data_IF_819935017509
#
_entry.id   IF_819935017509
#
_cell.length_a   1.000
_cell.length_b   1.000
_cell.length_c   1.000
_cell.angle_alpha   90.00
_cell.angle_beta   90.00
_cell.angle_gamma   90.00
#
_symmetry.space_group_name_H-M   'P 1'
#
loop_
_entity.id
_entity.type
_entity.pdbx_description
1 polymer ?
#
# COMPACT_ATOMS: atom_id res chain seq x y z
N UNK A 1 -20.92 -9.81 19.03
CA UNK A 1 -19.48 -10.73 18.52
C UNK A 1 -19.22 -9.29 18.39
N UNK A 2 -18.60 -8.80 17.64
CA UNK A 2 -17.81 -7.55 16.90
C UNK A 2 -17.87 -6.23 18.20
N UNK A 3 -16.74 -6.04 18.61
CA UNK A 3 -15.94 -5.24 19.90
C UNK A 3 -15.73 -5.58 21.24
N UNK A 4 -16.20 -7.06 21.12
CA UNK A 4 -15.72 -7.92 22.51
C UNK A 4 -14.29 -8.62 22.01
N UNK A 5 -13.67 -9.25 22.52
CA UNK A 5 -12.40 -9.80 22.68
C UNK A 5 -12.24 -11.21 22.78
N UNK A 6 -11.80 -12.16 22.44
CA UNK A 6 -11.53 -13.37 22.43
C UNK A 6 -10.78 -13.94 23.70
N UNK A 7 -10.62 -14.23 24.53
CA UNK A 7 -9.59 -14.57 25.32
C UNK A 7 -9.26 -16.11 25.88
N UNK A 8 -8.00 -16.58 25.39
CA UNK A 8 -7.90 -18.03 25.93
C UNK A 8 -7.41 -18.25 27.16
N UNK A 9 -8.32 -19.30 27.92
CA UNK A 9 -7.47 -19.06 29.24
C UNK A 9 -6.43 -20.20 29.20
N UNK A 10 -5.96 -20.78 30.42
CA UNK A 10 -5.48 -21.86 30.86
C UNK A 10 -6.34 -22.99 31.11
N UNK A 11 -5.98 -24.41 31.22
CA UNK A 11 -6.17 -25.70 31.44
C UNK A 11 -7.20 -25.32 32.99
N UNK A 12 -6.86 -24.50 34.01
CA UNK A 12 -7.49 -24.68 35.00
C UNK A 12 -8.53 -23.66 35.46
N UNK A 13 -9.32 -23.39 34.39
CA UNK A 13 -10.28 -22.58 34.01
C UNK A 13 -10.39 -21.03 34.66
N UNK A 14 -9.87 -20.08 33.84
CA UNK A 14 -10.51 -18.95 34.52
C UNK A 14 -9.35 -17.52 34.56
N UNK A 15 -8.55 -18.29 35.18
CA UNK A 15 -7.55 -17.42 36.56
C UNK A 15 -6.41 -16.96 35.53
N UNK A 16 -5.89 -17.90 35.01
CA UNK A 16 -4.86 -17.22 34.12
C UNK A 16 -4.95 -17.26 32.84
N UNK A 17 -5.23 -16.18 31.82
CA UNK A 17 -4.98 -15.97 30.67
C UNK A 17 -3.60 -15.86 29.58
N UNK A 18 -3.83 -16.68 28.77
CA UNK A 18 -2.72 -17.13 27.64
C UNK A 18 -2.36 -16.16 26.78
N UNK A 19 -3.72 -15.90 25.95
CA UNK A 19 -3.50 -14.70 24.86
C UNK A 19 -4.72 -14.20 24.87
N UNK A 20 -4.92 -12.96 23.99
CA UNK A 20 -6.32 -12.84 24.14
C UNK A 20 -6.24 -12.01 22.33
N UNK A 21 -7.34 -11.50 21.71
CA UNK A 21 -7.62 -10.82 20.49
C UNK A 21 -8.92 -10.44 20.26
N UNK A 22 -8.89 -9.47 19.55
CA UNK A 22 -10.52 -8.75 19.38
C UNK A 22 -11.07 -9.28 18.53
N UNK A 23 -12.46 -9.10 18.86
CA UNK A 23 -13.03 -10.15 17.72
C UNK A 23 -13.45 -8.71 16.63
N UNK A 24 -12.71 -8.68 15.35
CA UNK A 24 -12.71 -7.50 14.25
C UNK A 24 -13.74 -8.31 12.96
N UNK A 25 -14.36 -7.09 12.65
CA UNK A 25 -15.65 -7.21 11.16
C UNK A 25 -14.69 -7.67 10.19
N UNK A 26 -14.61 -8.58 9.87
CA UNK A 26 -14.60 -9.10 8.21
C UNK A 26 -14.94 -8.34 7.76
N UNK A 27 -14.23 -7.32 6.65
CA UNK A 27 -14.05 -6.23 6.03
C UNK A 27 -13.86 -7.37 4.50
N UNK A 28 -15.55 -7.38 3.77
CA UNK A 28 -15.55 -7.64 2.60
C UNK A 28 -14.86 -6.59 1.61
N UNK A 29 -13.65 -7.07 0.26
CA UNK A 29 -12.99 -5.74 -0.59
C UNK A 29 -14.41 -6.08 -1.54
N UNK A 30 -14.44 -4.77 -1.63
CA UNK A 30 -15.02 -3.80 -2.75
C UNK A 30 -13.87 -3.01 -3.51
N UNK A 31 -14.34 -3.07 -4.86
CA UNK A 31 -13.36 -2.40 -5.95
C UNK A 31 -13.77 -2.01 -7.00
N UNK A 32 -13.28 -0.63 -7.64
CA UNK A 32 -13.92 -0.37 -8.79
C UNK A 32 -12.86 0.83 -9.48
N UNK A 33 -13.39 0.41 -11.13
CA UNK A 33 -12.38 1.37 -12.01
C UNK A 33 -12.78 2.79 -11.38
N UNK A 34 -11.23 3.23 -11.67
CA UNK A 34 -11.15 4.90 -11.65
C UNK A 34 -11.44 5.43 -12.97
N UNK A 35 -10.96 7.26 -13.04
CA UNK A 35 -10.93 7.56 -14.10
C UNK A 35 -10.31 7.18 -15.38
N UNK A 36 -11.10 6.80 -16.11
CA UNK A 36 -10.67 6.49 -17.72
C UNK A 36 -10.00 7.55 -18.28
N UNK A 37 -8.35 7.37 -18.47
CA UNK A 37 -7.40 7.51 -19.51
C UNK A 37 -7.25 7.01 -20.68
N UNK A 38 -6.86 8.00 -21.95
CA UNK A 38 -6.53 7.57 -23.07
C UNK A 38 -7.47 8.11 -24.03
N UNK A 39 -7.08 7.46 -25.61
CA UNK A 39 -7.76 7.98 -26.19
C UNK A 39 -8.94 7.70 -27.06
N UNK A 40 -9.77 7.01 -26.27
CA UNK A 40 -11.19 6.72 -26.10
C UNK A 40 -12.24 7.28 -25.52
N UNK A 41 -13.48 7.30 -25.76
CA UNK A 41 -14.83 8.27 -25.22
C UNK A 41 -15.25 7.32 -24.46
N UNK A 42 -15.04 5.72 -23.89
CA UNK A 42 -15.66 5.23 -22.95
C UNK A 42 -15.68 5.55 -21.29
N UNK A 43 -16.87 5.85 -21.31
CA UNK A 43 -17.29 5.68 -20.25
C UNK A 43 -17.92 4.99 -18.98
N UNK A 44 -18.15 4.77 -17.87
CA UNK A 44 -19.18 4.03 -16.72
C UNK A 44 -18.06 3.87 -15.97
N UNK A 45 -18.28 2.50 -15.34
CA UNK A 45 -17.34 1.97 -14.20
C UNK A 45 -17.73 0.62 -14.20
N UNK A 46 -16.73 -0.36 -13.84
CA UNK A 46 -16.58 -1.66 -13.06
C UNK A 46 -16.34 -1.62 -12.06
N UNK A 47 -17.65 -2.08 -11.17
CA UNK A 47 -17.39 -2.73 -9.50
C UNK A 47 -16.95 -4.22 -9.61
N UNK A 48 -16.08 -4.59 -8.52
CA UNK A 48 -16.13 -5.84 -8.34
C UNK A 48 -16.18 -5.92 -6.50
N UNK A 49 -17.24 -6.77 -6.25
CA UNK A 49 -17.44 -7.01 -4.88
C UNK A 49 -16.95 -8.62 -4.54
N UNK A 50 -16.27 -9.01 -3.52
CA UNK A 50 -16.28 -10.11 -2.91
C UNK A 50 -16.45 -10.63 -1.37
N UNK A 51 -17.98 -11.00 -1.36
CA UNK A 51 -18.47 -11.29 -0.17
C UNK A 51 -17.92 -12.40 0.51
N UNK A 52 -16.89 -13.11 0.42
CA UNK A 52 -15.98 -13.56 1.20
C UNK A 52 -14.72 -14.26 0.39
N UNK A 53 -13.72 -14.09 1.38
CA UNK A 53 -12.43 -14.24 1.04
C UNK A 53 -12.22 -15.74 -0.09
N UNK A 54 -12.86 -16.57 -0.01
CA UNK A 54 -13.11 -18.23 -1.12
C UNK A 54 -13.91 -18.01 -1.78
N UNK A 55 -14.95 -17.16 -1.31
CA UNK A 55 -15.97 -16.90 -2.57
C UNK A 55 -15.55 -15.93 -3.98
N UNK A 56 -16.72 -16.25 -4.75
CA UNK A 56 -16.21 -15.26 -5.99
C UNK A 56 -16.47 -14.25 -6.55
N UNK A 57 -15.69 -13.44 -6.94
CA UNK A 57 -15.86 -12.28 -7.19
C UNK A 57 -16.60 -11.77 -8.27
N UNK A 58 -18.10 -11.09 -7.67
CA UNK A 58 -18.71 -10.24 -8.83
C UNK A 58 -19.05 -9.28 -9.15
N UNK A 59 -18.58 -9.37 -10.88
CA UNK A 59 -18.08 -8.31 -11.66
C UNK A 59 -19.60 -7.39 -12.19
N UNK A 60 -19.71 -6.09 -11.92
CA UNK A 60 -20.98 -5.57 -12.26
C UNK A 60 -19.90 -4.57 -13.45
N UNK A 61 -20.39 -4.95 -14.74
CA UNK A 61 -20.04 -3.95 -15.60
C UNK A 61 -20.97 -2.99 -15.82
N UNK A 62 -20.47 -1.64 -15.89
CA UNK A 62 -21.59 -0.68 -16.80
C UNK A 62 -20.73 0.41 -17.07
N UNK A 63 -20.73 -0.16 -19.33
CA UNK A 63 -19.79 0.83 -19.89
C UNK A 63 -20.87 1.46 -21.34
N UNK A 64 -20.73 2.93 -21.21
CA UNK A 64 -21.32 3.58 -22.66
C UNK A 64 -20.17 4.37 -23.31
N UNK A 65 -20.80 5.38 -24.45
CA UNK A 65 -19.71 5.53 -24.92
C UNK A 65 -18.76 4.29 -25.80
N UNK A 66 -18.75 3.41 -26.27
CA UNK A 66 -17.85 2.40 -26.67
C UNK A 66 -18.06 2.64 -28.32
N UNK A 67 -18.97 3.88 -28.77
CA UNK A 67 -18.90 3.94 -30.18
C UNK A 67 -18.46 2.94 -31.65
N UNK A 68 -18.82 1.19 -30.80
CA UNK A 68 -19.05 -0.04 -31.76
C UNK A 68 -16.90 -0.23 -32.17
N UNK A 69 -16.58 0.51 -31.58
CA UNK A 69 -14.83 1.05 -31.68
C UNK A 69 -14.23 -0.35 -30.69
N UNK A 70 -14.58 -0.61 -29.55
CA UNK A 70 -14.36 -1.64 -28.76
C UNK A 70 -14.32 -2.86 -29.02
N UNK A 71 -13.70 -3.74 -28.16
CA UNK A 71 -13.02 -4.59 -28.71
C UNK A 71 -12.90 -5.59 -27.48
N UNK A 72 -11.88 -6.32 -26.79
CA UNK A 72 -11.61 -7.44 -25.43
C UNK A 72 -11.07 -5.60 -24.56
N UNK A 73 -11.38 -6.54 -23.15
CA UNK A 73 -11.21 -5.28 -21.68
C UNK A 73 -10.60 -6.77 -21.05
N UNK A 74 -9.85 -6.07 -20.28
CA UNK A 74 -8.51 -7.15 -19.76
C UNK A 74 -7.84 -6.14 -18.25
N UNK A 75 -7.78 -7.32 -17.16
CA UNK A 75 -7.04 -6.41 -16.41
C UNK A 75 -5.17 -6.84 -16.34
N UNK A 76 -4.92 -5.77 -16.35
CA UNK A 76 -2.88 -6.10 -16.61
C UNK A 76 -2.19 -5.50 -15.23
N UNK A 77 -0.83 -6.11 -15.49
CA UNK A 77 -0.19 -6.06 -14.66
C UNK A 77 -0.18 -4.79 -13.54
N UNK A 78 -0.29 -3.53 -14.31
CA UNK A 78 0.77 -2.11 -13.57
C UNK A 78 -0.80 -1.31 -12.89
N UNK A 79 -0.81 -0.41 -11.97
CA UNK A 79 -1.57 0.96 -11.98
C UNK A 79 -1.25 1.72 -12.69
N UNK A 80 -1.71 2.40 -13.70
CA UNK A 80 -1.66 4.08 -14.48
C UNK A 80 -0.64 4.89 -14.37
N UNK A 81 0.49 5.06 -14.80
CA UNK A 81 1.12 5.95 -15.08
C UNK A 81 0.84 7.04 -15.74
N UNK A 82 0.04 8.21 -15.30
CA UNK A 82 -0.59 9.63 -15.67
C UNK A 82 -0.34 10.27 -17.07
N UNK A 83 -0.67 10.34 -17.59
CA UNK A 83 -0.18 10.88 -18.75
C UNK A 83 -0.67 10.63 -20.63
N UNK A 84 -0.03 11.20 -21.25
CA UNK A 84 -0.31 10.48 -22.97
C UNK A 84 -0.39 9.40 -23.07
N UNK A 85 0.60 8.82 -22.77
CA UNK A 85 0.76 7.00 -22.71
C UNK A 85 0.69 6.42 -21.90
N UNK A 86 -1.07 6.55 -20.96
CA UNK A 86 -1.13 6.26 -19.78
C UNK A 86 -1.28 4.47 -19.70
N UNK A 87 -1.78 3.89 -21.22
CA UNK A 87 -2.05 3.09 -21.11
C UNK A 87 -1.31 1.81 -22.14
N UNK A 88 -0.10 2.37 -22.11
CA UNK A 88 1.02 2.23 -23.01
C UNK A 88 1.55 0.51 -22.62
N UNK A 89 2.03 -0.50 -23.63
CA UNK A 89 2.66 -1.42 -22.55
C UNK A 89 3.61 -1.55 -21.33
N UNK A 90 4.80 0.13 -21.87
CA UNK A 90 5.57 0.25 -20.98
C UNK A 90 4.61 0.41 -19.65
N UNK A 91 4.29 1.15 -19.59
CA UNK A 91 3.01 1.67 -18.15
C UNK A 91 2.24 0.59 -17.66
N UNK A 92 1.10 -0.19 -17.99
CA UNK A 92 0.84 -0.87 -17.95
C UNK A 92 1.16 -2.26 -17.89
N UNK A 93 1.88 -2.90 -18.63
CA UNK A 93 2.05 -4.11 -19.05
C UNK A 93 1.53 -5.17 -19.74
N UNK A 94 1.72 -6.48 -19.70
CA UNK A 94 0.70 -7.26 -20.09
C UNK A 94 -0.87 -7.30 -19.45
N UNK A 95 -0.76 -8.62 -19.50
CA UNK A 95 -2.55 -9.04 -18.89
C UNK A 95 -2.08 -9.70 -17.58
N UNK A 96 -2.75 -9.66 -17.09
CA UNK A 96 -2.73 -10.11 -15.27
C UNK A 96 -2.89 -11.89 -15.58
N UNK A 97 -1.42 -12.13 -15.39
CA UNK A 97 -1.67 -13.97 -15.79
C UNK A 97 -0.65 -14.92 -14.74
N UNK A 98 -1.27 -14.81 -13.48
CA UNK A 98 -0.46 -15.37 -12.53
C UNK A 98 0.13 -16.22 -12.30
N UNK A 99 -0.21 -17.44 -12.87
CA UNK A 99 -0.61 -18.92 -13.69
C UNK A 99 -0.08 -19.39 -14.94
N UNK A 100 0.19 -18.20 -15.20
CA UNK A 100 1.00 -18.73 -17.06
C UNK A 100 -0.09 -19.41 -17.61
N UNK A 101 -0.97 -19.44 -17.45
CA UNK A 101 -2.05 -19.97 -18.78
C UNK A 101 -1.83 -19.60 -20.21
N UNK A 102 -1.94 -20.48 -20.89
CA UNK A 102 -1.20 -20.36 -22.16
C UNK A 102 -2.78 -19.99 -23.09
N UNK A 103 -2.88 -19.17 -23.31
CA UNK A 103 -3.51 -18.36 -24.49
C UNK A 103 -3.80 -18.75 -25.54
N UNK A 104 -3.06 -19.58 -26.10
CA UNK A 104 -2.98 -19.99 -27.70
C UNK A 104 -3.93 -21.51 -27.14
N UNK A 105 -4.22 -22.13 -26.18
CA UNK A 105 -4.58 -23.19 -25.96
C UNK A 105 -6.61 -22.62 -25.12
N UNK A 106 -6.41 -21.72 -24.52
CA UNK A 106 -7.49 -21.32 -23.83
C UNK A 106 -8.76 -21.14 -24.92
N UNK A 107 -9.99 -21.98 -24.35
CA UNK A 107 -11.24 -22.05 -25.47
C UNK A 107 -11.99 -20.31 -26.00
N UNK A 108 -12.46 -20.62 -27.01
CA UNK A 108 -13.07 -19.30 -27.54
C UNK A 108 -14.06 -18.57 -26.31
N UNK A 109 -13.55 -17.12 -26.59
CA UNK A 109 -14.70 -16.53 -25.61
C UNK A 109 -16.06 -16.78 -24.98
N UNK A 110 -15.90 -17.10 -23.54
CA UNK A 110 -17.31 -17.45 -22.94
C UNK A 110 -17.84 -19.06 -22.98
N UNK A 111 -16.69 -19.55 -24.01
CA UNK A 111 -17.13 -21.23 -23.57
C UNK A 111 -16.25 -22.14 -22.74
N UNK A 112 -15.13 -21.78 -22.21
CA UNK A 112 -14.31 -22.15 -21.22
C UNK A 112 -14.69 -21.97 -19.85
N UNK A 113 -14.28 -22.95 -18.87
CA UNK A 113 -14.33 -22.65 -17.22
C UNK A 113 -13.33 -21.35 -17.04
N UNK A 114 -13.47 -20.50 -16.10
CA UNK A 114 -12.71 -19.12 -15.80
C UNK A 114 -11.29 -19.33 -15.39
N UNK A 115 -10.62 -20.78 -15.15
CA UNK A 115 -9.35 -20.99 -14.57
C UNK A 115 -8.64 -21.35 -15.70
N UNK A 116 -9.22 -21.25 -16.75
CA UNK A 116 -8.77 -21.87 -18.14
C UNK A 116 -8.32 -20.66 -19.10
N UNK A 117 -8.47 -19.58 -18.58
CA UNK A 117 -8.07 -17.92 -18.90
C UNK A 117 -6.82 -17.54 -18.05
N UNK A 118 -6.50 -16.56 -18.23
CA UNK A 118 -6.02 -15.37 -17.39
C UNK A 118 -6.85 -14.74 -16.17
N UNK A 119 -6.22 -14.89 -15.07
CA UNK A 119 -6.90 -14.48 -14.13
C UNK A 119 -7.98 -12.39 -14.58
N UNK A 120 -6.80 -12.01 -15.34
CA UNK A 120 -6.98 -10.68 -16.20
C UNK A 120 -7.93 -10.89 -17.34
N UNK A 121 -8.18 -12.08 -18.03
CA UNK A 121 -8.97 -11.98 -19.15
C UNK A 121 -10.52 -12.20 -18.71
N UNK A 122 -10.96 -10.90 -18.61
CA UNK A 122 -12.52 -10.67 -18.55
C UNK A 122 -13.44 -11.04 -19.60
N UNK A 123 -12.70 -10.66 -21.07
CA UNK A 123 -13.46 -10.95 -22.25
C UNK A 123 -13.36 -12.48 -22.87
N UNK A 124 -12.03 -13.16 -22.20
CA UNK A 124 -12.06 -14.15 -23.11
C UNK A 124 -13.20 -14.98 -22.01
N UNK A 125 -13.85 -14.99 -20.82
CA UNK A 125 -13.92 -15.58 -19.66
C UNK A 125 -15.70 -15.12 -20.35
N UNK A 126 -15.98 -13.89 -20.25
CA UNK A 126 -17.37 -13.75 -20.48
C UNK A 126 -17.95 -13.02 -21.59
N UNK A 127 -16.79 -12.74 -22.76
CA UNK A 127 -17.55 -12.34 -24.06
C UNK A 127 -16.77 -10.94 -24.24
N UNK A 128 -17.12 -10.29 -25.17
CA UNK A 128 -16.31 -8.95 -25.95
C UNK A 128 -17.34 -7.94 -26.12
N UNK A 129 -16.96 -6.77 -26.25
CA UNK A 129 -17.49 -5.94 -26.23
C UNK A 129 -18.28 -5.10 -27.38
N UNK A 130 -17.25 -6.33 -28.45
CA UNK A 130 -17.19 -5.89 -29.56
C UNK A 130 -18.96 -5.58 -30.45
N UNK A 131 -19.11 -4.28 -31.52
CA UNK A 131 -20.44 -4.02 -31.75
C UNK A 131 -21.42 -3.65 -30.50
N UNK A 132 -20.89 -3.16 -29.39
CA UNK A 132 -21.60 -2.69 -28.24
C UNK A 132 -21.62 -0.60 -28.29
N UNK A 133 -22.44 -0.45 -28.21
CA UNK A 133 -22.39 1.27 -27.97
C UNK A 133 -22.39 1.48 -26.25
N UNK A 134 -23.19 0.79 -25.53
CA UNK A 134 -23.88 0.62 -24.29
C UNK A 134 -23.47 -0.93 -24.06
N UNK A 135 -22.87 -1.35 -22.67
CA UNK A 135 -22.76 -2.74 -22.48
C UNK A 135 -22.81 -2.45 -21.14
N UNK A 136 -24.01 -3.06 -19.96
CA UNK A 136 -24.41 -3.40 -19.10
C UNK A 136 -24.32 -5.39 -18.80
N UNK A 137 -23.41 -5.90 -17.36
CA UNK A 137 -24.14 -7.12 -17.04
C UNK A 137 -23.14 -7.49 -15.95
N UNK A 138 -23.36 -8.67 -15.55
CA UNK A 138 -22.77 -8.92 -14.07
C UNK A 138 -22.19 -10.64 -14.11
N UNK A 139 -21.12 -10.53 -13.80
CA UNK A 139 -20.85 -12.22 -13.47
C UNK A 139 -20.31 -12.57 -12.21
N UNK A 140 -19.75 -13.88 -12.24
CA UNK A 140 -19.11 -14.09 -10.81
C UNK A 140 -18.23 -15.12 -11.26
N UNK A 141 -16.66 -14.66 -10.69
CA UNK A 141 -15.86 -15.83 -11.34
C UNK A 141 -15.04 -15.85 -10.16
N UNK A 142 -14.81 -17.13 -10.04
CA UNK A 142 -14.11 -17.96 -8.52
C UNK A 142 -12.35 -17.56 -8.96
N UNK A 143 -12.12 -17.07 -10.45
CA UNK A 143 -10.85 -17.00 -10.36
C UNK A 143 -10.16 -15.87 -10.46
N UNK A 144 -11.08 -14.77 -9.62
CA UNK A 144 -10.62 -13.10 -9.88
C UNK A 144 -10.19 -12.84 -8.40
N UNK A 145 -9.26 -13.18 -7.64
CA UNK A 145 -9.35 -12.87 -5.96
C UNK A 145 -9.69 -10.93 -6.26
N UNK A 146 -10.36 -10.58 -4.84
CA UNK A 146 -9.81 -8.71 -4.56
C UNK A 146 -8.96 -9.29 -3.20
N UNK A 147 -8.15 -10.11 -2.59
CA UNK A 147 -7.43 -10.50 -1.49
C UNK A 147 -6.50 -11.66 -1.77
N UNK A 148 -5.42 -11.39 -0.74
CA UNK A 148 -4.23 -12.74 -1.27
C UNK A 148 -3.60 -11.77 -2.12
N UNK A 149 -2.12 -12.98 -2.92
CA UNK A 149 -1.03 -12.46 -3.26
C UNK A 149 -1.66 -12.19 -4.69
N UNK A 150 -2.90 -12.33 -5.43
CA UNK A 150 -3.59 -12.45 -7.26
C UNK A 150 -4.35 -11.59 -6.86
N UNK A 151 -4.50 -10.41 -5.77
CA UNK A 151 -5.41 -9.66 -5.72
C UNK A 151 -5.38 -8.69 -7.19
N UNK A 152 -6.54 -8.10 -7.86
CA UNK A 152 -6.70 -7.52 -8.81
C UNK A 152 -6.69 -5.88 -8.48
N UNK A 153 -6.96 -6.01 -6.96
CA UNK A 153 -6.71 -4.47 -5.95
C UNK A 153 -5.00 -3.99 -6.64
N UNK A 154 -5.41 -2.79 -6.81
CA UNK A 154 -4.35 -1.50 -7.34
C UNK A 154 -3.84 -2.35 -8.73
N UNK A 155 -4.24 -2.93 -9.50
CA UNK A 155 -4.13 -2.82 -10.80
C UNK A 155 -4.96 -1.90 -11.96
N UNK A 156 -4.85 -1.88 -13.20
CA UNK A 156 -5.97 -0.81 -14.41
C UNK A 156 -6.49 -2.50 -15.06
N UNK A 157 -7.78 -1.54 -15.56
CA UNK A 157 -8.56 -2.45 -16.11
C UNK A 157 -8.09 -1.37 -17.73
N UNK A 158 -7.57 -2.31 -18.65
CA UNK A 158 -7.55 -1.63 -19.99
C UNK A 158 -8.83 -2.15 -20.80
N UNK A 159 -9.56 -1.51 -21.77
CA UNK A 159 -10.69 -1.34 -22.94
C UNK A 159 -9.52 -1.12 -24.27
N UNK A 160 -9.62 -2.70 -25.29
CA UNK A 160 -8.81 -2.75 -26.47
C UNK A 160 -10.02 -2.33 -27.49
N UNK A 161 -9.63 -1.60 -28.55
CA UNK A 161 -10.33 -1.55 -29.94
C UNK A 161 -10.33 -2.83 -30.58
N UNK A 162 -10.89 -2.91 -32.03
CA UNK A 162 -11.16 -4.34 -32.43
C UNK A 162 -9.97 -4.96 -33.24
N UNK A 163 -8.83 -4.05 -33.19
CA UNK A 163 -7.99 -4.67 -33.72
C UNK A 163 -6.59 -4.96 -32.35
N UNK A 164 -7.07 -4.93 -31.07
CA UNK A 164 -6.49 -5.54 -30.32
C UNK A 164 -5.57 -4.08 -29.78
N UNK A 165 -5.34 -3.09 -29.86
CA UNK A 165 -4.73 -1.98 -29.93
C UNK A 165 -5.16 -1.00 -28.66
N UNK A 166 -4.63 -0.44 -27.43
CA UNK A 166 -4.85 -0.15 -25.84
C UNK A 166 -6.08 1.12 -26.07
N UNK A 167 -7.14 0.98 -26.26
CA UNK A 167 -7.36 2.20 -26.21
C UNK A 167 -7.99 3.25 -24.92
N UNK A 168 -8.03 2.65 -23.69
CA UNK A 168 -8.38 3.25 -22.43
C UNK A 168 -8.03 2.73 -21.42
N UNK A 169 -8.05 3.41 -20.45
CA UNK A 169 -7.51 2.70 -19.26
C UNK A 169 -8.51 3.30 -17.84
N UNK A 170 -8.14 2.23 -16.69
CA UNK A 170 -8.29 2.80 -15.58
C UNK A 170 -7.92 1.93 -14.02
N UNK A 171 -7.82 2.83 -13.19
CA UNK A 171 -6.78 1.68 -12.15
C UNK A 171 -7.88 0.98 -11.32
N UNK A 172 -8.25 0.18 -11.18
CA UNK A 172 -8.63 -0.77 -10.46
C UNK A 172 -8.52 -0.20 -8.76
N UNK A 173 -8.93 0.63 -8.22
CA UNK A 173 -8.99 1.02 -6.46
C UNK A 173 -9.65 0.27 -5.61
N UNK A 174 -9.35 -0.13 -4.61
CA UNK A 174 -10.29 -0.53 -3.27
C UNK A 174 -11.30 0.86 -3.21
N UNK A 175 -12.55 0.36 -3.18
CA UNK A 175 -13.49 1.59 -2.61
C UNK A 175 -12.93 1.96 -1.32
N UNK A 176 -12.83 3.45 -0.99
CA UNK A 176 -13.01 4.02 0.00
C UNK A 176 -13.98 3.22 1.07
N UNK A 177 -13.54 2.14 2.31
CA UNK A 177 -14.86 2.09 3.30
C UNK A 177 -14.83 3.57 4.15
N UNK A 178 -16.07 3.43 4.03
CA UNK A 178 -16.54 4.83 5.51
C UNK A 178 -15.46 5.35 6.43
N UNK A 179 -15.32 4.20 6.81
CA UNK A 179 -14.51 4.28 8.81
C UNK A 179 -12.61 4.15 7.97
N UNK A 180 -12.53 3.36 6.29
CA UNK A 180 -11.17 3.44 6.70
C UNK A 180 -9.99 4.33 6.56
N UNK A 181 -9.20 3.79 6.76
CA UNK A 181 -8.49 5.10 7.15
C UNK A 181 -6.75 4.45 5.91
N UNK A 182 -6.21 4.84 5.16
CA UNK A 182 -4.95 4.84 4.17
C UNK A 182 -3.69 4.77 4.98
N UNK A 183 -2.58 4.24 5.07
CA UNK A 183 -1.61 4.53 5.41
C UNK A 183 -0.69 4.71 3.87
N UNK A 184 0.48 5.23 3.96
CA UNK A 184 1.27 4.88 2.86
C UNK A 184 2.40 5.28 3.39
N UNK A 185 3.64 4.24 3.22
CA UNK A 185 5.15 4.42 3.02
C UNK A 185 6.19 4.18 1.88
N UNK A 186 7.31 4.39 2.25
CA UNK A 186 8.24 4.34 0.93
C UNK A 186 9.28 3.99 1.46
N UNK A 187 9.95 2.60 0.45
CA UNK A 187 11.74 2.82 0.83
C UNK A 187 12.07 3.55 -0.27
N UNK A 188 13.14 4.57 -0.07
CA UNK A 188 13.77 5.17 -1.15
C UNK A 188 15.37 4.26 -1.13
N UNK A 189 15.62 3.91 -2.38
CA UNK A 189 17.02 3.65 -2.74
C UNK A 189 17.78 4.61 -3.53
N UNK A 190 18.91 5.12 -3.13
CA UNK A 190 19.37 6.48 -4.03
C UNK A 190 20.89 5.72 -3.70
N UNK A 191 21.09 4.29 -3.86
CA UNK A 191 22.53 3.84 -4.00
C UNK A 191 22.98 3.00 -5.40
N UNK A 192 23.14 2.24 -4.90
CA UNK A 192 23.50 0.87 -6.36
C UNK A 192 22.65 0.55 -6.94
N UNK A 193 21.42 0.41 -6.53
CA UNK A 193 19.70 0.42 -7.06
C UNK A 193 19.27 2.13 -6.46
N UNK A 194 18.44 2.36 -7.47
CA UNK A 194 17.95 3.75 -7.77
C UNK A 194 16.26 3.20 -7.68
N UNK A 195 15.61 3.90 -6.98
CA UNK A 195 14.30 3.80 -6.61
C UNK A 195 13.64 3.59 -5.80
N UNK A 196 11.72 3.27 -6.01
CA UNK A 196 10.88 3.50 -4.51
C UNK A 196 10.17 1.78 -4.93
N UNK A 197 10.13 1.30 -3.38
CA UNK A 197 8.87 0.81 -3.16
C UNK A 197 8.10 1.42 -2.62
N UNK A 198 6.66 1.61 -3.09
CA UNK A 198 5.63 2.52 -2.20
C UNK A 198 4.86 1.19 -1.83
N UNK A 199 4.32 0.87 -0.30
CA UNK A 199 3.38 0.45 0.41
C UNK A 199 2.08 0.84 0.87
N UNK A 200 1.29 0.30 0.69
CA UNK A 200 -0.05 1.17 0.86
C UNK A 200 -0.92 0.09 1.37
N UNK A 201 -1.61 0.98 2.78
CA UNK A 201 -2.61 0.02 3.35
C UNK A 201 -3.97 0.41 3.35
N UNK A 202 -4.84 -0.25 4.08
CA UNK A 202 -6.12 0.75 4.72
C UNK A 202 -6.23 -0.35 5.84
N UNK A 203 -6.01 0.95 7.11
CA UNK A 203 -6.83 0.42 8.53
C UNK A 203 -7.74 0.78 8.89
N UNK A 204 -8.76 -0.40 9.64
CA UNK A 204 -9.84 0.11 10.16
C UNK A 204 -10.48 0.22 12.16
N UNK A 205 -11.07 1.07 12.06
CA UNK A 205 -11.31 1.56 13.68
C UNK A 205 -11.50 -0.07 14.08
N UNK A 206 -11.42 -1.10 14.21
CA UNK A 206 -11.44 -1.96 14.91
C UNK A 206 -9.81 -2.95 15.06
N UNK A 207 -9.16 -1.88 14.46
CA UNK A 207 -7.91 -3.00 14.55
C UNK A 207 -7.50 -3.48 13.19
N UNK A 208 -8.00 -4.43 12.28
CA UNK A 208 -8.48 -4.54 11.23
C UNK A 208 -7.87 -4.11 9.96
N UNK A 209 -6.89 -4.62 8.94
CA UNK A 209 -6.20 -3.78 8.10
C UNK A 209 -6.56 -4.96 6.53
N UNK A 210 -6.43 -4.36 5.67
CA UNK A 210 -6.51 -4.60 4.31
C UNK A 210 -4.98 -5.68 4.32
N UNK A 211 -5.51 -6.10 2.62
CA UNK A 211 -3.91 -6.29 2.39
C UNK A 211 -2.89 -5.04 1.95
N UNK A 212 -1.45 -5.41 1.90
CA UNK A 212 -0.58 -4.18 1.43
C UNK A 212 -0.16 -4.67 -0.12
N UNK A 213 -0.55 -3.51 -0.76
CA UNK A 213 -0.24 -3.48 -1.96
C UNK A 213 1.04 -2.94 -2.33
N UNK A 214 2.11 -3.26 -2.70
CA UNK A 214 3.70 -2.95 -3.00
C UNK A 214 3.89 -2.44 -4.59
N UNK A 215 3.65 -1.37 -4.32
CA UNK A 215 4.84 -1.46 -5.81
C UNK A 215 6.02 -0.83 -6.24
N UNK A 216 6.56 -1.69 -6.51
CA UNK A 216 8.01 -1.94 -6.80
C UNK A 216 8.58 -1.06 -8.06
N UNK A 217 9.05 -0.03 -8.15
CA UNK A 217 9.98 0.70 -9.51
C UNK A 217 11.62 0.90 -8.54
N UNK A 218 11.84 0.11 -9.36
CA UNK A 218 13.59 -0.02 -9.18
C UNK A 218 14.21 -0.57 -9.98
N UNK A 219 15.40 0.14 -9.86
CA UNK A 219 16.58 0.04 -11.38
C UNK A 219 17.57 -0.16 -10.58
N UNK A 220 18.85 -1.09 -10.77
CA UNK A 220 19.96 -1.34 -10.53
C UNK A 220 20.91 -0.58 -11.48
N UNK A 221 22.10 -0.29 -10.79
CA UNK A 221 23.20 1.29 -11.68
C UNK A 221 23.80 0.06 -12.41
N UNK A 222 24.25 0.43 -13.84
CA UNK A 222 25.43 0.06 -14.49
C UNK A 222 26.68 -0.79 -13.91
N UNK A 223 26.73 -0.43 -13.09
CA UNK A 223 28.31 -1.16 -12.27
C UNK A 223 27.68 -2.08 -11.30
N UNK A 224 26.50 -2.41 -11.38
CA UNK A 224 26.64 -3.22 -10.32
C UNK A 224 26.29 -4.54 -11.12
N UNK A 225 25.53 -4.71 -12.30
CA UNK A 225 25.48 -5.50 -13.82
C UNK A 225 24.30 -6.67 -12.81
N UNK A 226 23.44 -6.72 -12.01
CA UNK A 226 22.39 -7.54 -11.48
C UNK A 226 20.90 -6.99 -11.90
N UNK A 227 20.07 -7.51 -12.43
CA UNK A 227 18.67 -7.88 -12.82
C UNK A 227 17.74 -8.08 -12.30
N UNK A 228 18.36 -9.03 -10.60
CA UNK A 228 17.13 -9.42 -10.35
C UNK A 228 18.08 -9.73 -8.38
N UNK A 229 17.10 -9.37 -7.88
CA UNK A 229 17.73 -9.10 -6.21
C UNK A 229 16.56 -10.03 -5.54
N UNK A 230 16.74 -10.87 -4.45
CA UNK A 230 16.48 -11.12 -3.22
C UNK A 230 16.04 -10.14 -2.55
N UNK A 231 14.72 -10.13 -1.08
CA UNK A 231 14.53 -9.06 -0.76
C UNK A 231 13.65 -9.21 0.39
N UNK A 232 14.09 -9.10 1.16
CA UNK A 232 13.73 -9.07 2.72
C UNK A 232 13.11 -7.71 3.78
N UNK A 233 12.50 -7.37 4.95
CA UNK A 233 12.57 -6.86 5.59
C UNK A 233 13.29 -7.16 7.04
N UNK A 234 13.93 -6.04 7.87
CA UNK A 234 14.34 -7.10 9.06
C UNK A 234 14.11 -6.48 9.80
N UNK A 235 14.13 -6.65 11.17
CA UNK A 235 13.78 -6.59 12.20
C UNK A 235 13.91 -4.93 12.45
N UNK A 236 15.57 -4.42 12.64
CA UNK A 236 16.04 -3.20 13.05
C UNK A 236 16.08 -2.29 11.86
N UNK A 237 15.98 -0.98 12.29
CA UNK A 237 16.00 0.06 11.41
C UNK A 237 17.39 0.35 10.33
N UNK A 238 17.34 0.54 9.27
CA UNK A 238 18.94 1.40 8.76
C UNK A 238 19.26 2.29 9.52
N UNK A 239 20.98 1.85 10.11
CA UNK A 239 21.41 3.16 10.62
C UNK A 239 21.54 4.09 9.95
N UNK A 240 20.43 5.26 10.81
CA UNK A 240 20.39 6.79 9.88
C UNK A 240 21.88 7.01 10.08
N UNK A 241 22.68 7.25 11.21
CA UNK A 241 24.07 8.06 11.20
C UNK A 241 24.87 8.00 10.28
N UNK A 242 25.27 6.52 9.60
CA UNK A 242 26.00 6.17 8.67
C UNK A 242 25.49 5.59 7.65
N UNK A 243 24.34 5.68 7.28
CA UNK A 243 23.55 5.34 5.98
C UNK A 243 24.14 3.49 5.67
N UNK A 244 24.12 2.63 6.47
CA UNK A 244 24.80 1.20 6.23
C UNK A 244 23.97 0.80 6.42
N UNK A 245 23.72 -0.37 5.90
CA UNK A 245 22.99 -1.59 5.59
C UNK A 245 22.95 -2.27 6.63
N UNK A 246 21.62 -3.02 7.79
CA UNK A 246 21.57 -4.09 8.74
C UNK A 246 22.62 -4.91 8.64
N UNK A 247 23.72 -5.22 8.58
CA UNK A 247 24.95 -6.61 8.22
C UNK A 247 24.33 -7.20 9.72
N UNK A 248 23.88 -8.56 9.07
CA UNK A 248 23.42 -9.51 9.71
C UNK A 248 22.29 -9.22 10.22
N UNK A 249 20.94 -8.02 9.76
CA UNK A 249 19.99 -7.79 10.30
C UNK A 249 18.78 -8.85 10.21
N UNK A 250 18.53 -10.01 11.54
CA UNK A 250 17.42 -10.94 11.04
C UNK A 250 16.02 -10.16 10.10
N UNK A 251 15.61 -11.51 9.65
CA UNK A 251 14.39 -11.02 9.55
C UNK A 251 13.31 -10.85 10.29
N UNK A 252 12.31 -9.36 9.96
CA UNK A 252 11.13 -9.76 10.27
C UNK A 252 10.25 -10.71 10.66
N UNK A 253 10.47 -11.22 11.79
CA UNK A 253 9.85 -12.27 12.64
C UNK A 253 9.48 -12.31 13.74
N UNK A 254 7.76 -11.23 14.48
CA UNK A 254 7.00 -11.03 15.11
C UNK A 254 6.21 -12.45 15.44
N UNK A 255 6.05 -13.53 14.92
CA UNK A 255 4.98 -14.26 15.36
C UNK A 255 6.14 -15.62 15.15
N UNK A 256 7.77 -15.26 15.47
CA UNK A 256 8.55 -16.76 15.60
C UNK A 256 8.02 -17.81 14.90
N UNK A 257 8.26 -17.49 13.77
CA UNK A 257 7.92 -18.30 12.62
C UNK A 257 8.87 -18.99 12.20
N UNK A 258 9.38 -20.21 11.95
CA UNK A 258 10.20 -21.19 11.45
C UNK A 258 11.14 -20.71 10.27
N UNK A 259 12.48 -20.33 10.46
CA UNK A 259 13.52 -19.65 9.19
C UNK A 259 13.00 -20.52 8.23
N UNK A 260 13.53 -20.39 7.27
CA UNK A 260 13.61 -21.00 6.47
C UNK A 260 12.58 -22.32 5.89
N UNK A 261 11.42 -22.27 6.93
CA UNK A 261 10.44 -23.29 6.69
C UNK A 261 10.30 -23.71 5.19
N UNK A 262 10.69 -25.69 5.26
CA UNK A 262 9.96 -25.65 3.86
C UNK A 262 8.49 -25.33 3.51
N UNK A 263 7.76 -24.86 4.43
CA UNK A 263 6.00 -24.88 4.19
C UNK A 263 6.40 -23.42 3.90
N UNK A 264 7.33 -22.25 4.15
CA UNK A 264 7.12 -20.95 3.32
C UNK A 264 7.02 -21.49 1.73
N UNK A 265 5.66 -20.83 1.00
CA UNK A 265 6.15 -20.17 -0.43
C UNK A 265 4.93 -19.65 -0.78
N UNK A 266 4.88 -19.02 -1.94
CA UNK A 266 4.11 -18.17 -2.76
C UNK A 266 1.90 -19.18 -2.33
N UNK A 267 2.43 -20.03 -2.46
CA UNK A 267 0.61 -20.62 -1.80
C UNK A 267 0.54 -20.99 -0.20
N UNK A 268 1.67 -21.03 0.22
CA UNK A 268 1.45 -21.02 1.83
C UNK A 268 2.34 -19.92 2.22
N UNK A 269 1.84 -18.51 2.37
CA UNK A 269 2.88 -17.60 2.58
C UNK A 269 2.52 -17.27 4.10
N UNK A 270 0.99 -17.86 4.88
CA UNK A 270 1.13 -17.61 5.80
C UNK A 270 2.53 -18.31 7.01
N UNK A 271 2.63 -19.29 6.34
CA UNK A 271 4.01 -20.17 7.25
C UNK A 271 5.32 -19.23 7.42
N UNK A 272 5.81 -18.62 6.18
CA UNK A 272 6.89 -17.54 6.12
C UNK A 272 6.79 -16.50 7.84
N UNK A 273 8.12 -16.08 7.70
CA UNK A 273 8.72 -15.10 8.09
C UNK A 273 7.98 -13.79 7.57
N UNK A 274 7.30 -13.01 8.58
CA UNK A 274 6.46 -11.76 8.14
C UNK A 274 7.30 -10.91 6.78
N UNK A 275 8.90 -10.62 7.03
CA UNK A 275 9.98 -10.03 6.57
C UNK A 275 10.21 -10.90 5.20
N UNK A 276 10.34 -12.10 4.92
CA UNK A 276 10.30 -12.93 4.10
C UNK A 276 9.49 -12.37 2.82
N UNK A 277 10.50 -11.80 1.75
CA UNK A 277 9.51 -11.08 0.78
C UNK A 277 9.85 -11.93 -0.48
N UNK A 278 11.49 -12.17 -0.45
CA UNK A 278 11.33 -13.73 -1.93
C UNK A 278 10.83 -14.60 -1.60
N UNK A 279 10.65 -15.45 -0.58
CA UNK A 279 10.15 -16.68 -0.41
C UNK A 279 8.43 -16.34 -0.70
N UNK A 280 7.87 -15.65 -0.41
CA UNK A 280 6.46 -14.82 -0.67
C UNK A 280 6.30 -14.87 -1.88
N UNK A 281 7.15 -14.12 -2.74
CA UNK A 281 6.81 -12.94 -4.15
C UNK A 281 7.30 -13.41 -5.10
N UNK A 282 8.81 -14.07 -4.81
CA UNK A 282 9.76 -14.37 -5.32
C UNK A 282 11.14 -13.44 -5.91
N UNK A 283 12.08 -13.18 -5.90
CA UNK A 283 12.85 -12.48 -6.76
C UNK A 283 12.38 -11.02 -7.05
N UNK A 284 12.88 -9.87 -7.10
CA UNK A 284 12.16 -8.18 -7.11
C UNK A 284 13.28 -8.32 -8.57
N UNK A 285 13.07 -7.81 -10.08
CA UNK A 285 13.52 -7.20 -11.13
C UNK A 285 13.87 -5.74 -10.90
N UNK A 286 15.24 -5.34 -11.61
CA UNK A 286 15.99 -4.26 -11.22
C UNK A 286 16.27 -3.55 -12.44
N UNK A 287 14.86 -3.74 -13.06
CA UNK A 287 14.68 -3.22 -14.84
C UNK A 287 13.22 -2.82 -15.23
N UNK A 288 12.32 -2.95 -14.04
CA UNK A 288 11.06 -2.46 -14.43
C UNK A 288 10.04 -2.92 -13.39
N UNK A 289 8.79 -2.04 -13.52
CA UNK A 289 8.08 -2.02 -12.52
C UNK A 289 7.15 -3.23 -11.99
N UNK A 290 7.10 -3.47 -11.01
CA UNK A 290 6.29 -4.46 -10.11
C UNK A 290 5.73 -4.32 -9.31
N UNK A 291 4.18 -5.06 -8.89
CA UNK A 291 3.50 -4.94 -8.32
C UNK A 291 3.00 -6.02 -7.62
N UNK A 292 3.12 -6.22 -6.23
CA UNK A 292 2.84 -7.03 -5.17
C UNK A 292 1.69 -7.10 -4.32
N UNK A 293 1.51 -7.65 -3.53
CA UNK A 293 -0.17 -7.83 -2.60
C UNK A 293 0.25 -8.77 -1.52
N UNK A 294 0.54 -8.06 -0.57
CA UNK A 294 1.23 -8.97 0.96
C UNK A 294 -0.15 -8.88 1.81
N UNK A 295 -0.81 -10.15 2.22
CA UNK A 295 -1.55 -10.44 3.33
C UNK A 295 -1.60 -10.45 4.38
N UNK A 296 0.13 -10.55 4.96
CA UNK A 296 0.47 -10.65 6.22
C UNK A 296 1.26 -9.55 7.04
N UNK A 297 2.34 -8.38 5.89
CA UNK A 297 2.51 -7.26 6.44
C UNK A 297 1.33 -6.37 7.28
N UNK A 298 2.21 -5.47 7.91
CA UNK A 298 1.02 -4.55 8.45
C UNK A 298 1.82 -3.22 8.56
N UNK A 299 1.54 -1.89 7.85
CA UNK A 299 1.95 -0.49 8.03
C UNK A 299 1.21 0.26 9.05
N UNK A 300 0.39 -0.35 10.40
CA UNK A 300 -0.07 0.48 11.55
C UNK A 300 -0.48 -0.87 12.63
N UNK A 301 -0.32 -0.37 13.64
CA UNK A 301 -0.17 -1.59 15.01
C UNK A 301 1.04 -1.92 15.72
N UNK A 302 1.46 -3.05 16.53
CA UNK A 302 2.24 -2.66 17.19
C UNK A 302 3.24 -3.91 16.07
N UNK A 303 2.91 -4.04 15.08
CA UNK A 303 3.51 -5.23 13.96
C UNK A 303 3.92 -4.56 13.09
N UNK A 304 3.92 -3.13 13.00
CA UNK A 304 4.28 -2.63 11.98
C UNK A 304 6.12 -2.86 11.30
N UNK A 305 5.94 -3.10 9.90
CA UNK A 305 6.99 -2.63 9.00
C UNK A 305 7.69 -1.31 8.76
N UNK A 306 6.52 -0.12 8.99
CA UNK A 306 7.36 1.09 8.78
C UNK A 306 8.40 1.29 10.07
N UNK A 307 9.07 2.16 9.87
CA UNK A 307 10.43 1.98 10.31
C UNK A 307 11.47 0.90 10.46
N UNK A 308 11.27 0.12 9.36
CA UNK A 308 12.22 -1.36 9.52
C UNK A 308 13.10 -0.53 8.21
N UNK A 309 14.13 -1.56 7.89
CA UNK A 309 14.87 -1.50 6.58
C UNK A 309 14.37 -2.79 5.55
N UNK A 310 14.05 -2.35 4.28
CA UNK A 310 13.94 -3.14 3.20
C UNK A 310 15.76 -3.09 2.92
N UNK A 311 15.71 -4.59 2.54
CA UNK A 311 17.02 -4.87 2.36
C UNK A 311 17.27 -5.56 0.98
N UNK A 312 17.84 -5.32 -0.28
CA UNK A 312 18.15 -5.97 -1.72
C UNK A 312 19.48 -6.85 -1.33
N UNK A 313 19.42 -8.32 -2.15
CA UNK A 313 20.68 -8.95 -1.61
C UNK A 313 20.88 -9.55 -3.15
N UNK A 314 21.94 -10.01 -3.92
CA UNK A 314 22.28 -10.40 -4.93
C UNK A 314 23.24 -11.64 -4.61
N UNK A 315 22.73 -12.80 -4.38
CA UNK A 315 23.31 -14.10 -3.64
C UNK A 315 23.44 -13.84 -2.55
N UNK A 316 24.88 -14.26 -1.93
CA UNK A 316 24.93 -13.83 -0.10
C UNK A 316 25.21 -12.35 0.10
N UNK A 317 25.51 -11.57 -1.32
CA UNK A 317 25.80 -10.14 -0.80
C UNK A 317 24.77 -9.28 -0.37
N UNK A 318 24.86 -8.27 0.38
CA UNK A 318 23.76 -7.20 0.36
C UNK A 318 24.36 -5.99 -1.02
N UNK A 319 23.24 -5.69 -1.72
CA UNK A 319 23.32 -4.92 -2.86
C UNK A 319 23.00 -3.69 -2.50
N UNK A 320 22.09 -3.65 -1.77
CA UNK A 320 21.34 -2.08 -1.21
C UNK A 320 20.88 -2.54 -0.23
N UNK A 321 20.21 -1.05 0.63
CA UNK A 321 18.67 -1.01 1.31
C UNK A 321 18.08 0.10 1.80
N UNK A 322 17.32 0.24 2.27
CA UNK A 322 16.23 1.37 2.19
C UNK A 322 15.90 1.57 3.59
N UNK A 323 15.29 2.41 4.58
CA UNK A 323 14.48 2.39 5.36
C UNK A 323 12.97 2.69 5.16
N UNK A 324 12.01 1.56 5.25
CA UNK A 324 10.51 2.44 5.18
C UNK A 324 10.03 3.58 6.10
N UNK A 325 10.36 4.64 5.48
CA UNK A 325 9.71 5.49 6.22
C UNK A 325 8.26 5.81 5.81
N UNK A 326 7.02 6.88 6.48
CA UNK A 326 6.11 7.02 6.50
C UNK A 326 6.12 8.04 5.58
N UNK A 327 5.04 7.82 4.34
CA UNK A 327 4.59 9.00 3.81
C UNK A 327 3.72 9.90 4.48
N UNK A 328 2.66 9.01 5.02
CA UNK A 328 1.45 9.28 5.93
C UNK A 328 1.95 10.42 7.14
N UNK A 329 0.96 11.06 7.83
CA UNK A 329 1.89 11.70 9.06
C UNK A 329 2.22 11.28 9.91
N UNK A 330 3.07 11.90 10.66
CA UNK A 330 4.07 10.79 11.55
C UNK A 330 4.54 12.13 12.34
N UNK A 331 5.05 12.02 13.86
CA UNK A 331 5.83 12.92 14.67
C UNK A 331 6.38 12.31 15.61
N UNK A 332 7.34 12.87 16.59
CA UNK A 332 8.32 12.60 17.49
C UNK A 332 7.80 12.93 18.70
N UNK A 333 7.27 12.45 20.13
CA UNK A 333 7.13 12.82 20.90
C UNK A 333 8.32 12.83 21.92
N UNK A 334 9.28 13.75 22.75
CA UNK A 334 10.17 13.74 23.51
C UNK A 334 9.83 14.14 25.52
N UNK A 335 10.11 13.24 26.10
CA UNK A 335 9.19 13.41 27.47
C UNK A 335 10.13 12.80 28.13
N UNK A 336 10.04 13.25 29.53
CA UNK A 336 11.05 12.93 30.77
C UNK A 336 10.67 11.45 30.92
N UNK A 337 11.72 10.30 31.62
CA UNK A 337 11.52 9.09 31.26
C UNK A 337 10.76 9.08 32.37
N UNK A 338 9.88 7.92 32.13
CA UNK A 338 8.99 7.07 32.65
C UNK A 338 9.08 5.92 33.65
N UNK A 339 9.04 5.50 34.65
CA UNK A 339 9.16 4.12 35.28
C UNK A 339 8.41 2.85 34.35
N UNK A 340 7.13 3.21 33.74
CA UNK A 340 6.39 2.06 32.90
C UNK A 340 6.28 3.07 31.45
N UNK A 341 6.38 2.54 30.73
CA UNK A 341 5.53 2.97 29.55
C UNK A 341 4.82 2.39 28.64
N UNK A 342 3.63 3.06 29.04
CA UNK A 342 2.62 2.13 28.55
C UNK A 342 2.04 2.32 26.75
N UNK A 343 2.48 1.80 25.99
CA UNK A 343 1.83 1.65 24.46
C UNK A 343 0.16 2.54 24.46
N UNK A 344 -0.49 1.51 25.11
CA UNK A 344 -2.10 1.63 24.87
C UNK A 344 -1.99 3.29 25.58
N UNK A 345 -1.52 3.53 26.41
CA UNK A 345 -1.85 4.90 27.32
C UNK A 345 -1.07 6.01 26.30
N UNK A 346 -0.48 5.98 25.86
CA UNK A 346 0.61 7.46 24.61
C UNK A 346 -0.91 6.89 23.88
N UNK A 347 -1.09 6.23 23.04
CA UNK A 347 -1.88 5.97 22.16
C UNK A 347 -3.46 6.93 22.36
N UNK A 348 -3.87 6.22 23.70
CA UNK A 348 -5.25 6.67 23.89
C UNK A 348 -4.88 8.51 23.96
N UNK A 349 -3.95 8.71 25.02
CA UNK A 349 -3.43 9.93 24.87
C UNK A 349 -3.32 11.09 23.31
N UNK A 350 -2.68 10.47 22.69
CA UNK A 350 -2.31 11.39 21.27
C UNK A 350 -3.64 11.21 20.62
N UNK A 351 -4.48 10.06 20.35
CA UNK A 351 -5.52 9.94 19.93
C UNK A 351 -6.91 10.89 20.47
N UNK A 352 -6.48 11.18 22.27
CA UNK A 352 -7.80 11.94 22.32
C UNK A 352 -7.52 13.41 22.07
N UNK A 353 -5.77 13.59 22.03
CA UNK A 353 -5.80 15.35 21.31
C UNK A 353 -5.91 15.83 19.92
N UNK A 354 -6.28 14.51 18.69
CA UNK A 354 -6.19 15.02 17.93
C UNK A 354 -7.79 14.86 17.15
N UNK A 355 -8.54 14.15 18.61
CA UNK A 355 -10.04 13.76 17.98
C UNK A 355 -9.95 12.84 17.59
N UNK A 356 -9.01 11.39 17.49
CA UNK A 356 -9.41 10.45 16.52
C UNK A 356 -9.33 9.40 17.34
N UNK A 357 -10.25 8.22 16.47
CA UNK A 357 -9.81 6.69 17.08
C UNK A 357 -8.37 6.13 17.31
N UNK A 358 -8.31 5.31 18.93
CA UNK A 358 -6.93 4.78 19.17
C UNK A 358 -6.68 3.91 18.07
N UNK A 359 -6.82 3.43 16.94
CA UNK A 359 -6.59 2.20 16.08
C UNK A 359 -5.76 3.33 14.99
N UNK A 360 -6.02 4.53 14.91
CA UNK A 360 -5.19 5.34 13.95
C UNK A 360 -4.32 5.58 14.22
N UNK A 361 -3.19 5.86 16.01
CA UNK A 361 -2.43 6.00 16.22
C UNK A 361 -1.73 4.92 16.26
N UNK A 362 -0.34 4.23 15.36
CA UNK A 362 0.62 3.55 15.68
C UNK A 362 1.77 3.65 16.16
N UNK A 363 2.67 3.42 16.94
CA UNK A 363 3.90 3.39 17.43
C UNK A 363 4.78 2.56 16.65
N UNK A 364 6.01 3.71 16.02
CA UNK A 364 6.51 3.08 15.61
C UNK A 364 7.96 2.04 16.10
N UNK A 365 8.22 1.27 15.57
CA UNK A 365 9.53 0.09 16.10
C UNK A 365 10.67 1.23 16.52
N UNK A 366 11.43 0.88 17.49
CA UNK A 366 12.29 1.53 18.05
C UNK A 366 12.05 2.90 18.87
N UNK A 367 10.44 3.37 19.30
CA UNK A 367 10.32 4.64 19.50
C UNK A 367 10.24 4.24 20.76
N UNK A 368 10.72 4.02 21.65
CA UNK A 368 11.08 4.20 23.30
C UNK A 368 12.83 4.07 23.51
N UNK A 369 13.33 5.01 22.86
CA UNK A 369 14.91 5.00 23.30
C UNK A 369 15.02 6.19 23.92
N UNK A 370 16.40 5.92 25.10
CA UNK A 370 16.69 6.95 25.99
C UNK A 370 17.37 7.79 25.05
N UNK A 371 17.43 9.44 25.93
CA UNK A 371 17.70 10.58 25.54
C UNK A 371 18.57 11.08 26.66
N UNK A 372 19.95 11.83 26.50
CA UNK A 372 20.27 12.80 27.72
C UNK A 372 20.58 11.81 29.28
N UNK A 373 21.51 10.54 29.09
CA UNK A 373 21.57 9.96 30.15
C UNK A 373 20.68 9.46 30.07
N UNK A 374 19.57 9.00 30.17
CA UNK A 374 18.17 8.11 30.35
C UNK A 374 17.83 8.84 31.20
N UNK A 375 17.11 10.59 31.49
CA UNK A 375 16.63 11.16 31.67
C UNK A 375 15.22 11.47 30.69
N UNK A 376 15.46 11.68 29.91
CA UNK A 376 14.42 11.20 28.43
C UNK A 376 13.98 10.36 27.96
N UNK A 377 12.90 10.09 27.40
CA UNK A 377 12.24 9.46 26.63
C UNK A 377 11.96 10.00 25.23
N UNK A 378 12.10 8.94 23.92
CA UNK A 378 11.12 9.82 22.90
C UNK A 378 10.34 8.53 22.06
N UNK A 379 9.47 8.91 21.85
CA UNK A 379 8.68 8.12 20.73
C UNK A 379 7.88 8.31 19.69
N UNK A 380 8.27 7.60 18.49
CA UNK A 380 7.87 8.14 17.12
C UNK A 380 6.18 7.65 16.58
N UNK A 381 5.49 8.20 16.72
CA UNK A 381 4.12 7.73 16.08
C UNK A 381 3.98 8.09 14.59
N UNK A 382 2.99 7.26 14.04
CA UNK A 382 2.56 7.06 12.87
C UNK A 382 0.90 7.86 13.06
N UNK A 383 0.29 8.28 12.42
CA UNK A 383 -1.38 8.46 12.18
C UNK A 383 -2.35 8.06 11.00
N UNK A 384 -2.50 7.05 10.70
CA UNK A 384 -3.51 6.54 9.21
C UNK A 384 -4.57 7.57 9.29
N UNK A 385 -4.29 8.05 7.73
CA UNK A 385 -5.24 8.73 7.19
C UNK A 385 -5.08 10.37 7.27
N UNK A 386 -5.82 11.34 6.83
CA UNK A 386 -5.45 12.28 6.79
C UNK A 386 -5.56 13.24 8.29
N UNK A 387 -3.86 13.92 8.54
CA UNK A 387 -3.66 14.73 9.32
C UNK A 387 -2.54 16.28 9.02
N UNK A 388 -2.93 17.14 9.41
CA UNK A 388 -2.50 18.16 9.46
C UNK A 388 -1.22 18.09 10.34
N UNK A 389 -0.17 18.75 9.42
CA UNK A 389 0.91 19.34 10.62
C UNK A 389 1.13 19.68 11.44
N UNK A 390 -0.39 20.47 11.48
CA UNK A 390 -0.71 21.99 12.89
C UNK A 390 -1.21 21.20 13.70
N UNK A 391 -2.22 20.14 13.25
CA UNK A 391 -2.82 19.51 14.19
C UNK A 391 -1.97 18.10 14.52
N UNK A 392 -1.32 17.52 14.60
CA UNK A 392 0.15 16.82 14.79
C UNK A 392 0.57 17.59 15.57
N UNK A 393 1.42 18.63 15.41
CA UNK A 393 2.29 19.79 16.65
C UNK A 393 1.47 20.09 17.90
N UNK A 394 0.06 20.21 17.63
CA UNK A 394 -0.57 20.78 18.43
C UNK A 394 -0.44 19.08 20.06
N UNK A 395 0.66 18.13 19.63
CA UNK A 395 0.33 16.57 20.60
C UNK A 395 1.02 16.82 21.49
N UNK A 396 2.10 17.50 20.73
CA UNK A 396 3.89 18.08 21.56
C UNK A 396 3.67 18.28 23.32
N UNK A 397 3.12 19.46 23.16
CA UNK A 397 2.63 20.09 24.18
C UNK A 397 1.09 20.51 25.00
N UNK A 398 0.79 19.99 24.61
CA UNK A 398 -1.36 19.09 25.30
C UNK A 398 -0.98 18.76 26.55
N UNK A 399 -1.65 19.19 27.71
CA UNK A 399 -1.53 19.08 28.45
C UNK A 399 -2.75 17.28 28.98
N UNK A 400 -3.00 17.14 27.66
CA UNK A 400 -3.61 15.79 27.34
C UNK A 400 -2.72 14.61 27.42
N UNK A 401 -1.71 14.84 27.19
CA UNK A 401 -0.53 14.15 27.19
C UNK A 401 0.03 13.53 28.54
N UNK A 402 0.03 14.58 29.39
CA UNK A 402 0.23 14.10 30.75
C UNK A 402 1.58 13.64 31.05
N UNK A 403 2.15 12.59 31.53
CA UNK A 403 3.33 12.31 32.00
C UNK A 403 3.98 12.43 30.52
N UNK A 404 3.50 12.19 29.09
CA UNK A 404 3.98 11.96 27.93
C UNK A 404 4.84 13.55 27.49
N UNK A 405 3.57 14.33 27.83
CA UNK A 405 3.83 15.89 27.77
C UNK A 405 5.44 16.15 27.65
N UNK A 406 5.79 17.47 26.38
CA UNK A 406 7.03 17.14 26.00
C UNK A 406 7.89 18.88 27.07
N UNK A 407 8.78 18.25 27.57
CA UNK A 407 9.28 18.97 28.56
C UNK A 407 10.85 19.73 27.65
N UNK A 408 10.28 21.43 27.78
CA UNK A 408 11.60 21.80 27.45
C UNK A 408 13.17 21.37 27.55
N UNK A 409 13.26 20.87 29.10
CA UNK A 409 14.80 20.26 29.16
C UNK A 409 15.01 19.11 28.54
N UNK A 410 14.13 18.31 28.14
CA UNK A 410 14.43 17.19 27.11
C UNK A 410 15.07 17.78 25.71
N UNK A 411 14.57 18.76 25.12
CA UNK A 411 14.44 19.23 23.96
C UNK A 411 16.06 20.30 23.82
N UNK A 412 16.50 20.50 25.05
CA UNK A 412 17.82 21.48 25.04
C UNK A 412 19.27 20.36 25.50
N UNK A 413 18.75 19.04 25.84
CA UNK A 413 19.71 18.30 26.36
C UNK A 413 20.81 17.40 25.06
N UNK A 414 19.94 17.52 23.70
CA UNK A 414 20.22 17.28 22.65
C UNK A 414 21.39 17.83 21.68
N UNK A 415 22.08 17.33 21.67
CA UNK A 415 22.91 17.97 20.65
C UNK A 415 22.33 17.69 19.14
N UNK A 416 22.73 18.41 18.19
CA UNK A 416 21.83 19.43 16.67
C UNK A 416 20.67 18.69 16.38
N UNK A 417 19.43 18.93 16.69
CA UNK A 417 18.25 18.51 16.12
C UNK A 417 18.60 19.36 14.58
N UNK A 418 18.48 18.49 13.23
CA UNK A 418 18.25 19.19 11.94
C UNK A 418 17.46 20.52 11.93
N UNK A 419 18.27 20.98 11.04
CA UNK A 419 17.85 21.89 10.57
C UNK A 419 16.92 21.74 9.66
N UNK A 420 15.38 22.12 9.67
CA UNK A 420 14.68 22.06 8.26
C UNK A 420 15.60 22.61 7.26
N UNK A 421 15.51 21.35 6.02
CA UNK A 421 16.42 21.50 5.06
C UNK A 421 15.59 23.03 4.60
N UNK A 422 16.23 23.58 4.10
CA UNK A 422 16.12 24.80 2.98
C UNK A 422 14.45 24.81 2.39
N UNK A 423 13.37 25.31 3.29
CA UNK A 423 12.32 26.17 2.13
C UNK A 423 13.17 26.67 1.03
N UNK A 424 13.19 26.18 -0.18
CA UNK A 424 13.06 27.20 -1.51
C UNK A 424 12.01 28.04 -1.14
N UNK A 425 12.14 29.36 -0.91
CA UNK A 425 11.17 30.38 -0.88
C UNK A 425 11.09 30.53 -2.40
N UNK A 426 10.30 30.20 -2.79
CA UNK A 426 9.80 30.24 -4.18
C UNK A 426 8.57 31.02 -4.11
N UNK A 427 8.55 32.19 -3.77
CA UNK A 427 7.22 33.27 -3.68
C UNK A 427 6.34 32.91 -4.67
N UNK A 428 5.27 32.16 -4.01
CA UNK A 428 3.81 31.86 -4.53
C UNK A 428 3.23 33.59 -4.54
N UNK A 429 3.55 34.43 -5.35
CA UNK A 429 2.67 35.51 -6.26
C UNK A 429 1.15 34.47 -6.68
N UNK A 430 0.16 34.75 -5.62
CA UNK A 430 -1.30 34.57 -5.88
C UNK A 430 -1.23 35.18 -6.89
N UNK A 431 -1.76 34.31 -7.75
CA UNK A 431 -2.76 34.93 -9.54
C UNK A 431 -3.78 34.03 -8.88
N UNK A 432 -4.80 34.54 -8.54
CA UNK A 432 -6.16 34.83 -8.65
C UNK A 432 -6.69 36.02 -9.56
N UNK A 433 -6.54 35.50 -10.71
CA UNK A 433 -6.81 36.42 -11.98
C UNK A 433 -6.57 36.00 -13.12
N UNK A 434 -7.27 34.90 -13.79
CA UNK A 434 -7.10 34.45 -15.30
C UNK A 434 -8.40 33.16 -15.20
N UNK A 435 -9.56 33.17 -14.52
CA UNK A 435 -10.73 32.92 -14.90
C UNK A 435 -12.18 33.81 -14.54
N UNK A 436 -11.71 35.00 -15.68
CA UNK A 436 -13.06 35.80 -15.53
C UNK A 436 -12.81 36.44 -17.75
N UNK A 437 -12.06 36.38 -18.08
CA UNK A 437 -12.24 37.20 -19.07
C UNK A 437 -11.79 35.47 -20.53
N UNK A 438 -12.93 34.87 -20.49
CA UNK A 438 -12.72 33.90 -21.91
C UNK A 438 -14.75 34.12 -22.02
N UNK A 439 -15.33 35.29 -21.25
CA UNK A 439 -16.52 35.97 -22.46
C UNK A 439 -16.08 37.02 -22.66
N UNK A 440 -16.72 37.28 -24.04
CA UNK A 440 -16.29 38.50 -25.01
C UNK A 440 -14.86 38.62 -25.04
N UNK A 441 -14.42 38.27 -26.57
CA UNK A 441 -14.85 38.97 -27.59
C UNK A 441 -14.39 37.88 -28.91
N UNK A 442 -15.70 37.36 -29.21
CA UNK A 442 -15.90 37.30 -30.79
C UNK A 442 -17.44 38.18 -30.85
N UNK A 443 -16.74 39.60 -31.48
CA UNK A 443 -17.68 40.19 -32.07
C UNK A 443 -16.90 41.39 -32.81
N UNK A 444 -16.76 41.76 -33.70
CA UNK A 444 -16.55 42.93 -34.86
C UNK A 444 -15.80 44.03 -34.08
N UNK A 445 -14.74 44.75 -34.97
CA UNK A 445 -15.28 44.89 -36.52
C UNK A 445 -13.49 45.28 -36.97
N UNK A 446 -13.57 45.20 -38.97
CA UNK A 446 -13.50 45.89 -39.65
C UNK A 446 -12.44 47.36 -39.21
N UNK A 447 -10.96 46.82 -39.78
CA UNK A 447 -10.61 47.77 -40.82
C UNK A 447 -8.63 47.91 -41.16
#
# INVERSE_FOLDING_TARGET
MIGRSLVIHGPDEAARRIACANITLLRFPLAQTGSWQGSGSSEGNIHFLQLSPQGPTHIHVSLTCLDDKAGGYHIHLLPIKSGLEACSNENVKGHFNPFGVNISTSPTPGNGTVDQYEIGDISGKFGSLVNQNQFENHYRDSNMPLSGPNSIIGRSLVIHYRNGSRMQCADITAVNSLDGQWIVAKAIFNGPVKGTVTLSQQCFPDGSFSDVTLLVDLIASSAVNVTKASWYITENPVNELVAECPKNGAIYNPFNMSAQSSNCSPLTYLACEVGDLTSKHGSVILTQRQLFTDAQLQLAGDYTVVYRALVLKAGNMILDCAAIIPVSPSAQQVFPSVTSFSRYDFRKRVAEVLGVQISRVSILPGALSTKAGGKCQQVRFLVSGDMSSKKLSAVKDSEMMGMYRQAEWCMKSGAPGFHPTHGETVHVLSLAAVYLLRFLTVHWTAQ
#
